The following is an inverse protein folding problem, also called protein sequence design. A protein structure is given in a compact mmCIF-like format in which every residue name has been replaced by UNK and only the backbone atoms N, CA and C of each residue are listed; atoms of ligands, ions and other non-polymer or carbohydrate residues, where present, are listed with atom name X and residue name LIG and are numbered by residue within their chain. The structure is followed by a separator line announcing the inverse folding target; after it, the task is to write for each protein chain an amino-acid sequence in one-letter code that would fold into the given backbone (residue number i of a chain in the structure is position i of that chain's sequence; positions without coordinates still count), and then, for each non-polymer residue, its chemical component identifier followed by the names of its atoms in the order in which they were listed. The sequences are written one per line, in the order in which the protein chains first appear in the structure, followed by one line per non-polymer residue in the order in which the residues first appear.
data_IF_552928621415
#
_entry.id   IF_552928621415
#
_cell.length_a   1.000
_cell.length_b   1.000
_cell.length_c   1.000
_cell.angle_alpha   90.00
_cell.angle_beta   90.00
_cell.angle_gamma   90.00
#
_symmetry.space_group_name_H-M   'P 1'
#
loop_
_entity.id
_entity.type
_entity.pdbx_description
1 polymer ?
#
# COMPACT_ATOMS: atom_id res chain seq x y z
N UNK A 1 0.33 -4.26 12.96
CA UNK A 1 -0.48 -3.62 10.75
C UNK A 1 -0.74 -5.50 10.44
N UNK A 2 0.26 -6.64 10.41
CA UNK A 2 0.17 -8.31 9.54
C UNK A 2 -1.52 -8.02 10.46
N UNK A 3 -1.33 -9.10 11.66
CA UNK A 3 -2.47 -8.81 12.19
C UNK A 3 -4.17 -8.71 11.84
N UNK A 4 -3.82 -7.22 11.88
CA UNK A 4 -4.99 -6.46 11.52
C UNK A 4 -5.72 -6.43 10.06
N UNK A 5 -4.58 -7.07 8.73
CA UNK A 5 -4.65 -6.56 7.79
C UNK A 5 -5.11 -8.14 7.41
N UNK A 6 -5.16 -9.08 8.00
CA UNK A 6 -5.30 -10.77 8.22
C UNK A 6 -7.09 -10.92 8.97
N UNK A 7 -7.02 -10.43 10.09
CA UNK A 7 -8.50 -9.81 10.50
C UNK A 7 -9.40 -9.54 10.20
N UNK A 8 -9.02 -8.00 9.13
CA UNK A 8 -9.77 -7.44 8.10
C UNK A 8 -9.45 -7.15 6.91
N UNK A 9 -9.89 -8.36 6.17
CA UNK A 9 -8.85 -8.64 4.86
C UNK A 9 -9.62 -7.19 3.61
N UNK A 10 -10.72 -7.71 3.95
CA UNK A 10 -11.49 -5.81 3.08
C UNK A 10 -11.02 -4.92 3.00
N UNK A 11 -11.31 -3.80 2.37
CA UNK A 11 -11.46 -2.03 2.46
C UNK A 11 -12.46 -1.59 3.17
N UNK A 12 -12.47 -0.43 3.51
CA UNK A 12 -13.43 0.33 3.29
C UNK A 12 -13.60 1.11 1.63
N UNK A 13 -14.89 1.33 1.39
CA UNK A 13 -15.61 1.50 -0.18
C UNK A 13 -14.61 2.91 -0.54
N UNK A 14 -13.95 3.84 0.40
CA UNK A 14 -13.34 4.99 -0.15
C UNK A 14 -12.05 4.45 -0.20
N UNK A 15 -11.35 3.86 0.30
CA UNK A 15 -10.13 3.04 0.25
C UNK A 15 -9.89 1.98 -0.84
N UNK A 16 -10.88 1.50 -1.48
CA UNK A 16 -10.41 0.41 -2.18
C UNK A 16 -10.10 0.87 -3.55
N UNK A 17 -9.97 1.93 -3.85
CA UNK A 17 -10.34 2.74 -5.16
C UNK A 17 -8.09 2.84 -5.30
N UNK A 18 -7.77 3.46 -4.25
CA UNK A 18 -6.08 3.27 -4.31
C UNK A 18 -5.55 1.61 -4.34
N UNK A 19 -6.54 0.79 -3.36
CA UNK A 19 -5.87 -0.38 -3.19
C UNK A 19 -6.30 -1.10 -4.44
N UNK A 20 -7.29 -1.30 -5.04
CA UNK A 20 -7.59 -1.78 -6.37
C UNK A 20 -7.36 -1.32 -7.61
N UNK A 21 -6.39 -0.62 -7.75
CA UNK A 21 -5.21 0.36 -8.58
C UNK A 21 -4.21 -0.40 -8.15
N UNK A 22 -3.69 -0.32 -7.29
CA UNK A 22 -2.37 -1.10 -6.96
C UNK A 22 -2.89 -2.71 -7.14
N UNK A 23 -3.33 -3.30 -6.62
CA UNK A 23 -3.98 -5.31 -7.45
C UNK A 23 -3.83 -5.24 -9.18
N UNK A 24 -4.59 -4.04 -9.63
CA UNK A 24 -5.02 -4.31 -11.06
C UNK A 24 -3.09 -4.19 -11.61
N UNK A 25 -2.60 -3.13 -11.44
CA UNK A 25 -1.27 -3.00 -11.39
C UNK A 25 -0.37 -3.99 -11.24
N UNK A 26 0.10 -4.51 -10.53
CA UNK A 26 0.27 -5.93 -9.77
C UNK A 26 0.14 -7.16 -11.40
N UNK A 27 -1.47 -7.51 -11.20
CA UNK A 27 -2.04 -8.27 -11.97
C UNK A 27 -1.97 -8.31 -13.39
N UNK A 28 -2.53 -7.40 -13.76
CA UNK A 28 -2.77 -6.81 -15.10
C UNK A 28 -1.05 -5.96 -15.87
N UNK A 29 -0.53 -4.99 -14.98
CA UNK A 29 0.36 -4.78 -15.30
C UNK A 29 -0.31 -3.00 -15.67
N UNK A 30 1.03 -1.98 -15.70
CA UNK A 30 0.68 -0.50 -15.78
C UNK A 30 1.14 -0.38 -17.21
N UNK A 31 1.15 -1.31 -18.83
CA UNK A 31 0.96 -0.63 -19.89
C UNK A 31 -0.06 -0.12 -20.59
N UNK A 32 -0.01 0.65 -21.54
CA UNK A 32 -0.79 1.21 -22.00
C UNK A 32 -1.98 0.21 -22.71
N UNK A 33 -1.49 -0.93 -22.96
CA UNK A 33 -2.35 -2.27 -23.80
C UNK A 33 -3.57 -2.98 -22.45
N UNK A 34 -2.52 -3.05 -21.22
CA UNK A 34 -3.34 -3.30 -19.63
C UNK A 34 -3.98 -2.35 -19.04
N UNK A 35 -4.23 -1.27 -19.41
CA UNK A 35 -5.14 -0.47 -18.88
C UNK A 35 -6.67 -0.25 -19.26
N UNK A 36 -6.57 -1.07 -20.27
CA UNK A 36 -8.16 -1.18 -20.66
C UNK A 36 -8.77 -2.19 -19.76
N UNK A 37 -8.25 -3.40 -18.72
CA UNK A 37 -8.23 -4.16 -18.07
C UNK A 37 -8.69 -3.57 -16.59
N UNK A 38 -8.22 -2.74 -16.52
CA UNK A 38 -8.07 -2.29 -14.91
C UNK A 38 -9.58 -1.77 -14.66
N UNK A 39 -10.30 -1.94 -13.49
CA UNK A 39 -11.25 -1.83 -12.78
C UNK A 39 -11.63 -0.49 -12.86
N UNK A 40 -10.54 0.96 -12.00
CA UNK A 40 -10.61 2.12 -12.57
C UNK A 40 -10.88 2.82 -14.15
N UNK A 41 -10.38 1.66 -15.06
CA UNK A 41 -10.60 2.36 -16.38
C UNK A 41 -12.71 1.86 -16.33
N UNK A 42 -12.66 0.63 -16.62
CA UNK A 42 -13.90 0.12 -16.52
C UNK A 42 -15.35 0.96 -16.00
N UNK A 43 -14.98 1.55 -14.60
CA UNK A 43 -15.94 1.94 -13.48
C UNK A 43 -15.06 3.34 -13.00
N UNK A 44 -15.60 4.45 -14.17
CA UNK A 44 -14.74 5.24 -13.26
C UNK A 44 -15.35 5.69 -12.39
N UNK A 45 -15.08 6.13 -11.05
CA UNK A 45 -15.24 6.70 -10.11
C UNK A 45 -16.16 8.41 -9.89
N UNK A 46 -16.46 8.68 -9.12
CA UNK A 46 -16.94 10.15 -8.86
C UNK A 46 -16.44 11.28 -8.45
N UNK A 47 -14.48 11.17 -8.31
CA UNK A 47 -13.85 11.71 -8.42
C UNK A 47 -12.12 11.73 -9.38
N UNK A 48 -11.83 12.65 -9.30
CA UNK A 48 -9.98 12.54 -9.86
C UNK A 48 -9.59 11.92 -8.95
N UNK A 49 -8.88 10.50 -9.06
CA UNK A 49 -7.26 10.45 -7.90
C UNK A 49 -6.43 10.17 -8.80
N UNK A 50 -5.11 10.93 -8.33
CA UNK A 50 -3.71 10.50 -8.50
C UNK A 50 -3.55 8.62 -8.58
N UNK A 51 -2.66 7.95 -9.57
CA UNK A 51 -2.34 6.43 -9.46
C UNK A 51 -0.95 6.69 -9.27
N UNK A 52 0.23 7.94 -8.88
CA UNK A 52 1.41 8.13 -8.06
C UNK A 52 1.32 6.64 -7.04
N UNK A 53 0.67 6.76 -6.01
CA UNK A 53 0.63 6.76 -4.90
C UNK A 53 0.70 5.16 -4.47
N UNK A 54 -0.37 4.42 -5.70
CA UNK A 54 -1.17 3.18 -6.17
C UNK A 54 0.05 2.61 -6.62
N UNK A 55 0.88 3.14 -7.88
CA UNK A 55 2.13 2.56 -8.53
C UNK A 55 3.38 2.16 -7.87
N UNK A 56 3.29 3.42 -6.82
CA UNK A 56 4.62 3.51 -5.92
C UNK A 56 4.22 1.83 -4.73
N UNK A 57 3.53 2.02 -4.07
CA UNK A 57 2.70 0.54 -3.78
C UNK A 57 3.00 -0.40 -4.18
N UNK A 58 2.07 -0.75 -5.27
CA UNK A 58 2.35 -1.92 -6.15
C UNK A 58 3.71 -2.55 -6.45
N UNK A 59 4.84 -1.43 -7.01
CA UNK A 59 6.00 -1.73 -7.18
C UNK A 59 6.78 -2.26 -5.90
N UNK A 60 6.33 -1.80 -4.74
CA UNK A 60 7.22 -2.54 -3.53
C UNK A 60 6.22 -3.53 -3.00
N UNK A 61 4.99 -3.86 -3.22
CA UNK A 61 4.42 -4.90 -3.31
C UNK A 61 3.97 -6.29 -4.23
N UNK A 62 4.74 -5.58 -5.55
CA UNK A 62 4.70 -7.04 -6.83
C UNK A 62 5.72 -7.90 -6.09
N UNK A 63 6.48 -7.95 -6.01
CA UNK A 63 7.12 -9.18 -5.07
C UNK A 63 6.69 -10.21 -4.74
N UNK A 64 6.10 -9.73 -3.14
CA UNK A 64 5.25 -10.58 -2.40
C UNK A 64 3.77 -11.15 -3.26
N UNK A 65 3.40 -10.12 -4.00
CA UNK A 65 2.27 -10.58 -4.48
C UNK A 65 2.45 -11.77 -5.49
N UNK A 66 3.40 -11.49 -6.24
CA UNK A 66 4.07 -12.88 -7.53
C UNK A 66 4.48 -14.10 -6.58
N UNK A 67 4.99 -14.17 -5.06
CA UNK A 67 5.07 -15.45 -4.66
C UNK A 67 4.06 -15.46 -4.11
N UNK A 68 3.49 -15.06 -3.53
CA UNK A 68 2.04 -15.35 -2.95
C UNK A 68 1.02 -16.28 -4.11
N UNK A 69 0.67 -15.45 -5.45
CA UNK A 69 0.31 -15.86 -6.42
C UNK A 69 0.48 -17.34 -7.11
N UNK A 70 2.10 -17.26 -7.04
CA UNK A 70 2.67 -18.84 -8.10
C UNK A 70 2.61 -19.80 -6.54
N UNK A 71 1.74 -19.92 -5.44
CA UNK A 71 1.75 -21.14 -4.41
C UNK A 71 0.45 -20.71 -4.73
N UNK A 72 -0.26 -20.60 -5.70
CA UNK A 72 -1.81 -20.70 -5.92
C UNK A 72 -2.56 -19.68 -4.05
N UNK A 73 -2.17 -18.47 -4.35
CA UNK A 73 -2.78 -17.57 -3.05
C UNK A 73 -4.19 -16.92 -3.98
N UNK A 74 -5.33 -16.83 -3.37
CA UNK A 74 -5.85 -16.43 -4.09
C UNK A 74 -5.83 -14.39 -4.31
N UNK A 75 -6.74 -14.39 -5.04
CA UNK A 75 -6.72 -12.82 -5.90
C UNK A 75 -6.40 -11.70 -4.55
N UNK A 76 -7.49 -12.17 -3.28
CA UNK A 76 -7.08 -11.09 -2.29
C UNK A 76 -5.95 -11.30 -1.61
N UNK A 77 -4.80 -11.85 -2.13
CA UNK A 77 -3.56 -11.52 -1.39
C UNK A 77 -2.64 -10.44 -2.14
N UNK A 78 -3.32 -10.07 -3.18
CA UNK A 78 -2.82 -8.52 -3.93
C UNK A 78 -2.65 -7.00 -3.17
N UNK A 79 -4.46 -7.63 -2.92
CA UNK A 79 -4.73 -6.30 -1.79
C UNK A 79 -3.97 -6.54 -0.46
N UNK A 80 -3.94 -7.25 -0.34
CA UNK A 80 -3.33 -7.89 0.97
C UNK A 80 -1.60 -7.25 1.03
N UNK A 81 -0.75 -7.47 -0.06
CA UNK A 81 0.06 -6.82 -0.53
C UNK A 81 0.34 -5.59 -0.90
N UNK A 82 -0.68 -4.71 -1.07
CA UNK A 82 -0.91 -3.73 -1.45
C UNK A 82 -0.88 -2.68 -0.10
N UNK A 83 -1.45 -3.65 0.64
CA UNK A 83 -1.68 -2.96 2.30
C UNK A 83 -0.40 -3.59 3.11
N UNK A 84 -0.01 -4.11 2.58
CA UNK A 84 1.76 -4.26 3.47
C UNK A 84 2.54 -3.58 2.68
N UNK A 85 2.92 -2.89 1.63
CA UNK A 85 3.74 -2.07 0.90
C UNK A 85 3.40 -1.00 1.68
N UNK A 86 2.16 -0.25 1.13
CA UNK A 86 1.62 0.53 2.29
C UNK A 86 2.11 1.28 3.77
N UNK A 87 2.25 -0.18 4.28
CA UNK A 87 2.40 0.04 6.22
C UNK A 87 4.03 0.11 6.35
N UNK A 88 4.74 -1.16 5.20
CA UNK A 88 6.67 -0.69 4.97
C UNK A 88 6.66 0.95 4.86
N UNK A 89 5.92 1.18 3.79
CA UNK A 89 6.26 2.82 3.57
C UNK A 89 5.88 3.73 4.55
N UNK A 90 4.94 3.50 5.03
CA UNK A 90 4.39 4.28 5.98
C UNK A 90 5.19 4.62 7.44
N UNK A 91 5.28 3.04 7.95
CA UNK A 91 6.24 2.72 9.10
C UNK A 91 8.23 3.39 9.14
N UNK A 92 8.38 3.05 7.50
CA UNK A 92 10.05 3.39 7.36
C UNK A 92 9.94 5.00 6.93
N UNK A 93 8.82 5.44 6.76
CA UNK A 93 8.83 7.15 6.83
C UNK A 93 8.77 7.62 8.26
N UNK A 94 7.84 7.09 9.21
CA UNK A 94 7.78 7.32 9.93
C UNK A 94 9.15 7.12 11.67
N UNK A 95 10.28 6.03 10.91
CA UNK A 95 11.42 5.82 11.23
C UNK A 95 12.27 6.54 11.32
N UNK A 96 12.73 6.67 9.75
CA UNK A 96 13.67 8.14 9.11
C UNK A 96 12.91 9.45 10.27
N UNK A 97 11.72 9.88 9.95
CA UNK A 97 11.00 11.12 10.43
C UNK A 97 11.35 10.99 12.34
N UNK A 98 11.64 9.92 13.05
CA UNK A 98 11.98 10.07 14.11
C UNK A 98 13.31 9.78 14.17
N UNK A 99 14.50 9.37 13.39
CA UNK A 99 15.25 9.43 13.80
C UNK A 99 15.96 10.76 13.35
N UNK A 100 15.90 11.25 12.33
CA UNK A 100 15.98 13.15 12.31
C UNK A 100 15.35 13.80 13.09
N UNK A 101 14.19 13.56 13.97
CA UNK A 101 14.07 14.84 15.14
C UNK A 101 14.70 13.99 16.34
N UNK A 102 15.29 12.62 16.18
CA UNK A 102 16.56 12.73 17.27
C UNK A 102 17.67 13.16 17.40
N UNK A 103 18.17 13.37 15.93
CA UNK A 103 19.31 13.73 16.21
C UNK A 103 19.43 15.38 15.93
N UNK A 104 18.19 16.38 15.50
CA UNK A 104 17.89 17.59 15.61
C UNK A 104 17.84 18.14 17.02
N UNK A 105 16.95 17.12 17.72
CA UNK A 105 16.27 17.63 18.89
C UNK A 105 16.71 16.75 20.29
N UNK A 106 17.48 15.68 19.85
CA UNK A 106 17.40 15.47 21.34
C UNK A 106 16.83 13.44 20.97
N UNK A 107 17.62 12.83 22.02
CA UNK A 107 17.08 11.20 22.38
C UNK A 107 15.60 11.40 22.38
N UNK A 108 15.47 12.21 23.50
CA UNK A 108 13.84 12.22 24.29
C UNK A 108 12.98 12.81 23.46
N UNK A 109 13.21 13.69 22.96
CA UNK A 109 12.01 14.08 21.61
C UNK A 109 11.48 13.10 20.87
N UNK A 110 12.85 12.65 20.53
CA UNK A 110 12.41 11.40 19.31
C UNK A 110 11.84 10.01 20.21
N UNK A 111 11.96 9.65 21.47
CA UNK A 111 10.63 8.81 22.16
C UNK A 111 9.90 9.10 22.10
N UNK A 112 9.11 10.39 23.09
CA UNK A 112 8.43 11.18 23.00
C UNK A 112 7.85 11.15 21.51
N UNK A 113 8.02 11.64 20.25
CA UNK A 113 7.01 11.69 19.38
C UNK A 113 6.90 9.99 18.80
N UNK A 114 7.28 8.91 19.09
CA UNK A 114 7.25 7.43 18.77
C UNK A 114 6.11 6.84 20.09
N UNK A 115 5.91 7.80 21.17
CA UNK A 115 4.88 7.10 21.97
C UNK A 115 3.22 8.38 21.67
N UNK A 116 3.72 9.34 21.19
CA UNK A 116 2.35 10.03 21.03
C UNK A 116 2.00 9.46 19.83
N UNK A 117 2.47 8.59 18.34
CA UNK A 117 2.47 7.96 17.29
C UNK A 117 1.58 6.61 17.09
N UNK A 118 2.21 6.16 18.48
CA UNK A 118 1.56 5.19 18.49
C UNK A 118 -0.05 4.75 19.54
#
# INVERSE_FOLDING_TARGET
VIAHMLAAPYTKVEESFNVQACHDAMLLGASPSALGGWDHVQFPGAVPRTFVGALLSSAIGAPAAALAWSRGAPLIAGQLCARGALAAISVGAFALFRHATRDALGGGVGRALALVVL
#
